data_IF_868476027138
#
_entry.id   IF_868476027138
#
_cell.length_a   1.000
_cell.length_b   1.000
_cell.length_c   1.000
_cell.angle_alpha   90.00
_cell.angle_beta   90.00
_cell.angle_gamma   90.00
#
_symmetry.space_group_name_H-M   'P 1'
#
loop_
_entity.id
_entity.type
_entity.pdbx_description
1 polymer ?
#
# COMPACT_ATOMS: atom_id res chain seq x y z
N UNK A 1 -6.02 -1.37 -32.24
CA UNK A 1 -5.34 -1.25 -30.67
C UNK A 1 -5.13 -0.29 -30.60
N UNK A 2 -5.58 0.05 -28.66
CA UNK A 2 -4.87 0.92 -28.29
C UNK A 2 -5.46 1.13 -26.86
N UNK A 3 -5.10 2.20 -25.76
CA UNK A 3 -5.45 2.35 -24.81
C UNK A 3 -6.64 3.63 -24.32
N UNK A 4 -7.86 2.79 -24.02
CA UNK A 4 -8.89 3.85 -23.66
C UNK A 4 -9.13 4.43 -22.33
N UNK A 5 -9.24 5.15 -22.05
CA UNK A 5 -9.39 5.91 -20.75
C UNK A 5 -10.76 5.13 -20.10
N UNK A 6 -10.46 4.78 -18.36
CA UNK A 6 -11.64 4.09 -17.76
C UNK A 6 -12.58 5.18 -16.93
N UNK A 7 -11.87 6.18 -17.02
CA UNK A 7 -12.64 7.36 -16.24
C UNK A 7 -12.40 8.90 -16.56
N UNK A 8 -13.37 9.60 -16.55
CA UNK A 8 -13.27 10.86 -16.68
C UNK A 8 -12.66 11.72 -15.45
N UNK A 9 -12.93 11.09 -14.15
CA UNK A 9 -12.39 11.43 -13.09
C UNK A 9 -11.29 11.48 -12.40
N UNK A 10 -10.34 12.29 -11.85
CA UNK A 10 -9.22 12.14 -11.62
C UNK A 10 -8.95 11.45 -10.31
N UNK A 11 -8.35 11.19 -9.73
CA UNK A 11 -7.67 10.39 -8.37
C UNK A 11 -6.61 11.20 -8.34
N UNK A 12 -6.30 10.89 -6.62
CA UNK A 12 -4.81 11.81 -6.07
C UNK A 12 -3.71 10.48 -5.81
N UNK A 13 -2.68 11.25 -6.39
CA UNK A 13 -1.31 10.04 -5.78
C UNK A 13 -1.25 9.14 -7.31
N UNK A 14 0.05 8.39 -7.12
CA UNK A 14 0.51 7.16 -8.37
C UNK A 14 -0.07 6.09 -7.35
N UNK A 15 -0.73 5.25 -8.54
CA UNK A 15 -1.40 3.91 -8.27
C UNK A 15 -0.29 3.47 -8.47
N UNK A 16 -0.24 2.21 -7.06
CA UNK A 16 0.56 1.27 -7.45
C UNK A 16 0.16 -0.07 -7.18
N UNK A 17 -1.08 -0.22 -6.67
CA UNK A 17 -2.09 -1.34 -6.56
C UNK A 17 -3.63 -1.33 -7.34
N UNK A 18 -3.59 -2.19 -8.12
CA UNK A 18 -4.96 -2.51 -8.16
C UNK A 18 -5.81 -3.46 -8.24
N UNK A 19 -6.74 -4.34 -7.63
CA UNK A 19 -7.23 -5.08 -7.35
C UNK A 19 -8.58 -5.59 -7.25
N UNK A 20 -8.67 -6.46 -8.70
CA UNK A 20 -10.85 -6.20 -8.85
C UNK A 20 -11.27 -7.22 -8.19
N UNK A 21 -12.66 -7.08 -7.83
CA UNK A 21 -13.34 -8.33 -7.38
C UNK A 21 -14.87 -7.57 -7.77
N UNK A 22 -15.67 -9.13 -7.60
CA UNK A 22 -17.50 -9.02 -7.90
C UNK A 22 -18.24 -9.20 -6.24
N UNK A 23 -19.05 -8.31 -5.97
CA UNK A 23 -20.09 -8.69 -5.06
C UNK A 23 -20.44 -9.87 -5.22
N UNK A 24 -21.19 -10.08 -4.24
CA UNK A 24 -22.62 -10.59 -4.43
C UNK A 24 -23.76 -10.67 -4.84
N UNK A 25 -23.85 -9.30 -4.90
CA UNK A 25 -25.26 -8.52 -6.01
C UNK A 25 -24.33 -8.62 -7.54
N UNK A 26 -23.17 -9.29 -8.11
CA UNK A 26 -22.75 -9.07 -9.21
C UNK A 26 -22.27 -7.48 -9.36
N UNK A 27 -21.74 -6.72 -8.46
CA UNK A 27 -21.31 -4.90 -8.94
C UNK A 27 -19.85 -5.70 -8.94
N UNK A 28 -19.12 -4.69 -9.92
CA UNK A 28 -17.72 -4.86 -10.26
C UNK A 28 -17.22 -4.11 -9.82
N UNK A 29 -15.91 -4.17 -8.74
CA UNK A 29 -15.43 -2.82 -7.99
C UNK A 29 -13.91 -3.10 -8.50
N UNK A 30 -13.08 -2.63 -8.08
CA UNK A 30 -11.90 -1.94 -8.11
C UNK A 30 -10.95 -0.99 -6.92
N UNK A 31 -10.26 -2.06 -6.36
CA UNK A 31 -9.50 -1.37 -5.39
C UNK A 31 -8.29 -1.30 -5.66
N UNK A 32 -8.04 0.56 -5.62
CA UNK A 32 -6.60 1.49 -5.89
C UNK A 32 -5.95 2.03 -4.85
N UNK A 33 -5.04 1.33 -4.53
CA UNK A 33 -3.92 2.04 -3.64
C UNK A 33 -3.06 3.04 -4.27
N UNK A 34 -2.78 4.39 -3.90
CA UNK A 34 -2.13 5.07 -4.12
C UNK A 34 -1.09 5.47 -3.00
N UNK A 35 0.12 6.14 -3.93
CA UNK A 35 0.79 6.78 -1.95
C UNK A 35 -0.41 7.69 -1.00
N UNK A 36 -1.26 8.61 -2.20
CA UNK A 36 -1.43 9.49 -1.00
C UNK A 36 -3.24 9.13 -0.39
N UNK A 37 -3.42 8.12 -0.90
CA UNK A 37 -4.80 7.69 -0.76
C UNK A 37 -5.20 6.08 -1.48
N UNK A 38 -6.57 5.79 -0.73
CA UNK A 38 -7.15 4.34 -1.08
C UNK A 38 -8.58 4.73 -2.03
N UNK A 39 -8.27 4.17 -2.89
CA UNK A 39 -9.74 4.30 -4.16
C UNK A 39 -10.65 3.09 -4.12
N UNK A 40 -12.34 3.38 -4.31
CA UNK A 40 -13.13 2.07 -4.60
C UNK A 40 -13.44 2.34 -5.92
N UNK A 41 -12.67 2.20 -6.68
CA UNK A 41 -13.41 2.52 -7.91
C UNK A 41 -14.56 1.80 -8.56
N UNK A 42 -15.77 2.03 -8.56
CA UNK A 42 -17.28 1.37 -9.39
C UNK A 42 -17.55 2.45 -10.87
N UNK A 43 -17.64 1.78 -11.86
CA UNK A 43 -17.76 2.63 -13.27
C UNK A 43 -16.55 2.89 -13.53
N UNK A 44 -17.11 4.34 -13.68
CA UNK A 44 -16.11 5.93 -13.72
C UNK A 44 -15.83 6.94 -12.62
N UNK A 45 -16.76 6.40 -11.50
CA UNK A 45 -16.29 7.08 -10.19
C UNK A 45 -15.64 6.31 -9.28
N UNK A 46 -14.82 7.60 -8.54
CA UNK A 46 -13.53 6.82 -7.90
C UNK A 46 -13.75 7.13 -6.64
N UNK A 47 -14.09 6.34 -5.67
CA UNK A 47 -15.03 6.87 -4.17
C UNK A 47 -13.70 6.59 -3.12
N UNK A 48 -13.32 7.64 -2.39
CA UNK A 48 -12.41 7.69 -1.64
C UNK A 48 -12.66 6.74 -0.12
N UNK A 49 -11.80 5.63 -0.24
CA UNK A 49 -11.98 4.98 0.98
C UNK A 49 -10.56 4.78 2.11
N UNK A 50 -9.78 5.91 2.13
CA UNK A 50 -9.12 5.86 2.94
C UNK A 50 -9.13 5.94 4.19
N UNK A 51 -8.77 5.28 4.74
CA UNK A 51 -9.25 4.88 6.59
C UNK A 51 -8.49 6.34 6.77
N UNK A 52 -9.39 6.03 8.75
CA UNK A 52 -9.02 7.56 9.16
C UNK A 52 -8.44 6.75 10.48
N UNK A 53 -7.59 8.03 10.93
CA UNK A 53 -6.04 7.20 12.21
C UNK A 53 -6.48 7.87 13.26
N UNK A 54 -7.24 9.00 13.32
CA UNK A 54 -7.82 9.74 14.49
C UNK A 54 -8.45 10.63 14.18
N UNK A 55 -9.84 10.61 14.92
CA UNK A 55 -10.82 11.81 15.21
C UNK A 55 -10.58 12.44 16.62
N UNK A 56 -10.20 13.85 16.36
CA UNK A 56 -9.83 14.56 17.86
C UNK A 56 -11.72 14.68 18.60
N UNK A 57 -11.62 15.04 19.56
CA UNK A 57 -12.34 15.40 20.32
C UNK A 57 -12.92 16.91 19.97
N UNK A 58 -14.23 17.16 20.13
CA UNK A 58 -14.92 18.73 19.72
C UNK A 58 -13.89 19.98 20.45
N UNK A 59 -13.69 20.61 19.48
CA UNK A 59 -12.62 21.53 20.18
C UNK A 59 -11.05 21.80 20.44
N UNK A 60 -10.71 20.88 20.15
CA UNK A 60 -9.15 20.06 20.44
C UNK A 60 -8.50 20.92 18.98
N UNK A 61 -9.01 21.03 17.75
CA UNK A 61 -8.59 21.86 16.76
C UNK A 61 -8.71 23.49 16.74
N UNK A 62 -8.12 24.28 16.69
CA UNK A 62 -8.14 25.88 16.29
C UNK A 62 -7.55 26.22 15.02
N UNK A 63 -8.14 27.33 14.54
CA UNK A 63 -7.74 27.99 13.27
C UNK A 63 -7.07 29.18 13.40
N UNK A 64 -5.95 29.62 13.09
CA UNK A 64 -5.55 31.20 12.94
C UNK A 64 -5.48 31.48 11.53
N UNK A 65 -5.97 32.97 10.83
CA UNK A 65 -5.50 33.24 9.29
C UNK A 65 -4.58 34.60 9.67
N UNK A 66 -3.93 35.13 8.64
CA UNK A 66 -3.07 36.34 8.19
C UNK A 66 -4.42 36.77 7.48
N UNK A 67 -4.71 38.10 7.41
CA UNK A 67 -4.89 39.07 6.73
C UNK A 67 -3.95 39.20 5.27
N UNK A 68 -4.73 38.87 4.27
CA UNK A 68 -4.22 38.71 2.97
C UNK A 68 -3.94 37.39 2.72
N UNK A 69 -3.37 36.58 3.25
CA UNK A 69 -3.12 35.21 3.12
C UNK A 69 -3.93 33.70 2.74
N UNK A 70 -3.94 32.85 1.79
CA UNK A 70 -4.35 32.09 1.73
C UNK A 70 -4.34 30.78 2.66
N UNK A 71 -3.06 30.77 3.75
CA UNK A 71 -2.55 29.77 4.27
C UNK A 71 -3.40 30.01 5.82
N UNK A 72 -3.96 29.04 6.35
CA UNK A 72 -4.21 29.03 7.86
C UNK A 72 -3.93 27.88 8.26
N UNK A 73 -3.34 28.93 9.80
CA UNK A 73 -2.27 27.60 10.38
C UNK A 73 -3.45 26.87 11.37
N UNK A 74 -3.29 25.69 11.71
CA UNK A 74 -4.46 24.17 12.25
C UNK A 74 -3.28 24.33 13.54
N UNK A 75 -3.93 24.34 14.49
CA UNK A 75 -3.00 24.09 16.27
C UNK A 75 -3.98 22.53 16.52
N UNK A 76 -3.53 21.84 16.90
CA UNK A 76 -4.21 20.57 17.17
C UNK A 76 -2.82 19.99 17.78
N UNK A 77 -2.81 19.76 19.20
CA UNK A 77 -2.04 19.41 20.07
C UNK A 77 -1.36 17.66 19.57
N UNK A 78 -0.12 17.55 19.67
CA UNK A 78 0.25 15.98 18.89
C UNK A 78 -0.83 15.33 17.93
N UNK A 79 -0.75 16.32 17.07
CA UNK A 79 -1.85 15.75 15.87
C UNK A 79 -1.21 14.74 14.97
N UNK A 80 0.38 14.23 15.12
CA UNK A 80 0.93 12.77 14.01
C UNK A 80 1.30 13.46 12.80
N UNK A 81 0.52 14.37 12.03
CA UNK A 81 0.10 14.97 10.66
C UNK A 81 1.82 14.63 10.44
N UNK A 82 1.69 14.71 9.00
CA UNK A 82 2.91 14.63 8.17
C UNK A 82 2.94 15.75 6.59
N UNK A 83 3.69 16.03 6.16
CA UNK A 83 3.36 16.84 4.95
C UNK A 83 3.10 15.99 3.66
N UNK A 84 2.01 16.72 2.98
CA UNK A 84 1.22 15.97 2.59
C UNK A 84 -0.28 15.33 2.98
N UNK A 85 -0.53 15.02 4.10
CA UNK A 85 -1.62 14.52 4.96
C UNK A 85 -2.70 15.19 4.85
N UNK A 86 -3.70 13.97 4.90
CA UNK A 86 -5.04 14.62 4.68
C UNK A 86 -5.95 14.65 5.82
N UNK A 87 -6.86 16.23 6.24
CA UNK A 87 -7.65 15.86 7.50
C UNK A 87 -9.21 16.68 6.84
N UNK A 88 -10.20 16.01 7.23
CA UNK A 88 -11.34 16.53 6.77
C UNK A 88 -11.24 17.02 8.74
N UNK A 89 -12.24 18.72 7.92
CA UNK A 89 -12.77 19.37 9.58
C UNK A 89 -14.45 19.05 9.28
N UNK A 90 -14.98 19.12 10.49
CA UNK A 90 -16.30 19.38 10.72
C UNK A 90 -16.59 20.72 11.86
N UNK A 91 -17.51 21.09 11.78
CA UNK A 91 -18.10 21.89 13.32
C UNK A 91 -17.49 23.33 13.59
N UNK A 92 -16.43 23.67 12.04
CA UNK A 92 -15.82 25.03 12.38
C UNK A 92 -17.26 26.11 12.13
N UNK A 93 -17.14 27.25 12.59
CA UNK A 93 -17.14 28.06 11.75
C UNK A 93 -16.83 29.24 11.05
N UNK A 94 -17.11 30.45 10.64
CA UNK A 94 -16.60 31.35 9.69
C UNK A 94 -14.94 32.30 10.44
N UNK A 95 -14.24 32.29 9.94
CA UNK A 95 -12.57 32.44 10.60
C UNK A 95 -12.01 34.04 9.82
N UNK A 96 -13.21 35.25 10.31
CA UNK A 96 -13.37 36.47 9.84
C UNK A 96 -13.45 36.42 8.16
N UNK A 97 -14.39 36.80 7.86
CA UNK A 97 -14.78 37.73 6.66
C UNK A 97 -14.67 36.28 5.93
N UNK A 98 -13.59 36.48 4.58
CA UNK A 98 -13.94 35.37 3.14
C UNK A 98 -13.18 33.96 3.77
N UNK A 99 -13.02 33.73 4.82
CA UNK A 99 -12.75 32.04 5.32
C UNK A 99 -14.39 31.72 6.14
N UNK A 100 -15.22 31.26 4.88
CA UNK A 100 -16.91 31.09 5.55
C UNK A 100 -15.89 29.37 6.52
N UNK A 101 -17.32 28.95 7.42
CA UNK A 101 -17.63 27.69 7.71
C UNK A 101 -17.52 26.53 6.94
N UNK A 102 -18.06 26.91 5.04
CA UNK A 102 -18.35 25.61 4.40
C UNK A 102 -16.85 25.58 3.90
N UNK A 103 -16.11 26.26 3.47
CA UNK A 103 -14.65 26.41 3.25
C UNK A 103 -13.84 25.86 4.03
N UNK A 104 -14.04 26.16 5.89
CA UNK A 104 -13.08 25.26 6.89
C UNK A 104 -13.38 23.81 6.99
N UNK A 105 -15.09 23.49 6.91
CA UNK A 105 -15.71 21.82 6.92
C UNK A 105 -15.70 21.65 6.08
N UNK A 106 -14.30 21.06 5.09
CA UNK A 106 -13.93 20.42 3.79
C UNK A 106 -12.58 19.58 4.44
N UNK A 107 -12.30 18.79 3.56
CA UNK A 107 -10.93 18.09 3.21
C UNK A 107 -10.20 19.05 2.80
N UNK A 108 -8.87 18.93 3.74
CA UNK A 108 -7.72 19.77 3.64
C UNK A 108 -6.78 18.84 3.18
N UNK A 109 -5.47 19.26 2.41
CA UNK A 109 -4.06 19.01 2.65
C UNK A 109 -3.31 19.59 3.17
N UNK A 110 -2.44 18.49 4.57
CA UNK A 110 -1.47 19.81 5.01
C UNK A 110 -0.35 20.31 4.09
N UNK A 111 0.10 21.09 3.95
CA UNK A 111 1.35 21.89 3.48
C UNK A 111 2.50 22.09 3.84
N UNK A 112 2.39 22.02 5.09
CA UNK A 112 3.46 22.39 5.98
C UNK A 112 3.10 22.08 7.31
N UNK A 113 4.58 21.29 8.06
CA UNK A 113 4.11 20.87 9.51
C UNK A 113 5.36 22.05 10.18
N UNK A 114 4.75 22.74 11.04
CA UNK A 114 5.74 24.13 11.65
C UNK A 114 6.03 23.04 13.12
N UNK A 115 5.75 22.31 13.48
CA UNK A 115 6.21 21.91 14.94
C UNK A 115 5.02 20.28 15.04
N UNK A 116 5.42 20.02 16.35
CA UNK A 116 4.20 18.62 16.97
C UNK A 116 2.69 19.02 17.41
N UNK A 117 2.42 20.36 17.03
CA UNK A 117 1.27 20.87 17.30
C UNK A 117 0.45 22.03 16.71
N UNK A 118 1.56 21.89 15.50
CA UNK A 118 1.11 23.25 14.53
C UNK A 118 1.10 22.88 13.09
N UNK A 119 0.34 22.93 12.25
CA UNK A 119 0.32 22.44 10.69
C UNK A 119 -0.19 23.98 9.87
N UNK A 120 0.22 23.87 8.47
CA UNK A 120 -0.58 24.90 7.86
C UNK A 120 -1.54 23.88 6.67
N UNK A 121 -2.43 24.74 6.44
CA UNK A 121 -3.29 23.90 5.28
C UNK A 121 -3.69 25.17 4.25
N UNK A 122 -3.65 25.39 2.76
CA UNK A 122 -4.15 26.04 2.11
C UNK A 122 -6.05 26.53 1.59
N UNK A 123 -6.49 27.45 1.64
CA UNK A 123 -7.77 27.64 1.09
C UNK A 123 -7.41 28.40 -0.04
N UNK A 124 -9.16 28.66 -0.79
CA UNK A 124 -9.21 29.17 -1.94
C UNK A 124 -8.78 30.76 -2.09
N UNK A 125 -9.82 31.04 -0.95
CA UNK A 125 -9.91 32.87 -0.74
C UNK A 125 -9.27 33.19 0.73
N UNK A 126 -8.13 34.26 0.32
CA UNK A 126 -7.39 34.92 0.80
C UNK A 126 -8.21 35.56 2.09
N UNK A 127 -7.68 35.35 3.45
CA UNK A 127 -8.70 36.16 4.56
C UNK A 127 -8.44 37.23 3.85
N UNK A 128 -9.61 37.92 4.78
CA UNK A 128 -9.40 39.27 4.39
C UNK A 128 -9.49 40.33 6.00
N UNK A 129 -9.40 39.65 6.69
CA UNK A 129 -9.19 39.70 8.32
C UNK A 129 -8.10 39.04 8.89
N UNK A 130 -7.36 39.28 9.74
CA UNK A 130 -6.73 38.40 10.58
C UNK A 130 -7.28 37.99 12.32
N UNK A 131 -7.29 36.44 12.07
CA UNK A 131 -8.35 36.03 13.19
C UNK A 131 -7.29 34.85 13.91
N UNK A 132 -7.10 34.70 15.03
CA UNK A 132 -5.90 33.57 15.67
C UNK A 132 -6.90 32.91 16.69
N UNK A 133 -6.55 31.58 16.82
CA UNK A 133 -7.14 30.05 17.97
C UNK A 133 -8.84 30.58 17.62
N UNK A 134 -9.41 30.78 16.88
CA UNK A 134 -10.67 30.53 16.49
C UNK A 134 -11.25 29.47 14.98
N UNK A 135 -12.23 29.81 14.79
CA UNK A 135 -12.89 28.25 14.56
C UNK A 135 -13.77 28.08 14.76
N UNK A 136 -14.32 28.05 15.71
CA UNK A 136 -15.21 28.06 16.44
C UNK A 136 -14.93 26.91 18.17
N UNK A 137 -15.94 26.42 19.31
CA UNK A 137 -16.07 25.73 20.34
C UNK A 137 -15.94 24.04 19.97
N UNK A 138 -16.00 23.63 18.68
CA UNK A 138 -16.90 22.38 18.61
C UNK A 138 -16.01 22.08 17.13
N UNK A 139 -14.79 22.17 16.75
CA UNK A 139 -13.95 21.74 15.36
C UNK A 139 -13.51 20.79 16.00
N UNK A 140 -13.84 19.71 15.00
CA UNK A 140 -13.20 18.23 15.06
C UNK A 140 -12.31 18.10 13.92
N UNK A 141 -11.20 17.30 13.61
CA UNK A 141 -10.20 17.01 12.80
C UNK A 141 -10.56 15.52 12.52
N UNK A 142 -10.77 14.94 11.35
CA UNK A 142 -10.41 13.78 10.73
C UNK A 142 -9.02 13.36 10.29
N UNK A 143 -8.12 12.65 10.70
CA UNK A 143 -7.06 12.52 9.93
C UNK A 143 -7.22 11.38 9.37
N UNK A 144 -6.76 11.36 7.95
CA UNK A 144 -6.64 10.21 7.61
C UNK A 144 -4.96 9.28 8.30
N UNK A 145 -4.96 8.21 7.34
CA UNK A 145 -3.81 7.94 7.65
C UNK A 145 -2.73 8.44 6.88
N UNK A 146 -1.31 8.44 7.34
CA UNK A 146 -0.41 9.01 7.09
C UNK A 146 -0.13 8.38 5.22
N UNK A 147 0.36 9.76 4.36
CA UNK A 147 0.51 9.74 3.28
C UNK A 147 2.10 9.09 3.00
N UNK A 148 2.35 7.97 2.09
CA UNK A 148 3.55 7.64 1.79
C UNK A 148 4.52 8.43 0.77
N UNK A 149 5.60 7.60 0.78
CA UNK A 149 6.44 8.57 -0.52
C UNK A 149 6.14 7.57 -2.02
N UNK A 150 6.11 8.85 -2.93
CA UNK A 150 5.68 8.10 -4.51
C UNK A 150 7.31 7.94 -4.64
N UNK A 151 8.54 8.12 -3.92
CA UNK A 151 9.54 7.33 -4.46
C UNK A 151 10.52 6.82 -3.17
N UNK A 152 11.26 6.12 -3.47
CA UNK A 152 12.20 5.89 -2.48
C UNK A 152 13.32 6.26 -2.58
N UNK A 153 13.16 7.13 -0.99
CA UNK A 153 14.14 7.96 -0.54
C UNK A 153 15.23 7.36 0.11
N UNK A 154 16.77 7.52 -0.55
CA UNK A 154 17.90 6.21 0.65
C UNK A 154 18.45 7.41 0.96
N UNK A 155 18.57 7.32 2.93
CA UNK A 155 18.77 7.24 3.97
C UNK A 155 18.51 8.57 4.72
N UNK A 156 19.05 8.66 6.21
CA UNK A 156 19.10 9.94 6.48
C UNK A 156 20.98 10.22 6.84
N UNK A 157 21.00 11.31 6.01
CA UNK A 157 22.83 11.97 5.89
C UNK A 157 22.91 12.97 5.18
N UNK A 158 24.30 13.43 5.26
CA UNK A 158 25.06 14.25 4.91
C UNK A 158 24.22 14.83 3.36
N UNK A 159 23.28 15.35 3.11
CA UNK A 159 22.88 15.84 1.65
C UNK A 159 21.47 15.32 0.96
N UNK A 160 20.76 14.89 2.19
CA UNK A 160 19.23 13.94 1.91
C UNK A 160 18.22 15.47 1.98
N UNK A 161 18.34 16.40 2.48
CA UNK A 161 17.81 17.71 2.72
C UNK A 161 18.41 18.93 1.32
N UNK A 162 17.71 19.61 1.16
CA UNK A 162 18.21 20.70 0.83
C UNK A 162 19.18 21.87 1.83
N UNK A 163 20.02 21.92 1.00
CA UNK A 163 21.48 22.95 1.55
C UNK A 163 21.12 24.15 2.53
N UNK A 164 20.70 24.14 3.55
CA UNK A 164 20.33 25.14 4.81
C UNK A 164 19.09 25.30 5.19
N UNK A 165 18.74 23.77 5.14
CA UNK A 165 17.70 23.44 6.35
C UNK A 165 18.29 22.41 7.26
N UNK A 166 18.06 23.92 8.43
CA UNK A 166 18.40 23.67 9.67
C UNK A 166 19.89 24.12 9.98
N UNK A 167 20.43 24.81 10.89
CA UNK A 167 21.89 25.26 11.32
C UNK A 167 22.73 24.17 11.25
N UNK A 168 23.85 24.34 11.16
CA UNK A 168 25.01 23.36 11.29
C UNK A 168 25.16 22.71 12.18
N UNK A 169 24.89 21.43 12.14
CA UNK A 169 25.05 20.56 12.89
C UNK A 169 23.46 19.97 13.68
N UNK A 170 22.54 20.56 13.10
CA UNK A 170 21.63 20.24 13.03
C UNK A 170 21.25 18.76 12.38
N UNK A 171 20.71 17.66 13.04
CA UNK A 171 19.70 17.07 11.62
C UNK A 171 18.78 17.61 10.74
N UNK A 172 19.12 17.11 10.04
CA UNK A 172 17.62 17.40 8.96
C UNK A 172 16.51 17.56 9.66
N UNK A 173 15.34 18.39 9.44
CA UNK A 173 13.68 18.42 10.41
C UNK A 173 12.49 17.30 9.73
N UNK A 174 13.25 16.71 8.54
CA UNK A 174 12.59 15.62 7.76
C UNK A 174 12.72 14.60 8.57
N UNK A 175 12.20 14.33 9.78
CA UNK A 175 11.83 12.77 10.00
C UNK A 175 10.98 12.04 8.83
N UNK A 176 11.70 11.54 8.62
CA UNK A 176 11.20 10.54 7.11
C UNK A 176 10.66 9.32 7.86
N UNK A 177 10.05 9.33 8.41
CA UNK A 177 8.81 8.19 9.31
C UNK A 177 8.71 6.98 8.32
N UNK A 178 8.88 6.84 6.94
CA UNK A 178 9.14 5.35 6.37
C UNK A 178 10.19 6.41 5.43
N UNK A 179 11.20 5.73 4.79
CA UNK A 179 12.01 5.57 4.01
C UNK A 179 11.20 4.89 2.63
N UNK A 180 10.04 4.44 2.76
CA UNK A 180 9.65 3.76 2.02
C UNK A 180 8.60 3.98 1.14
N UNK A 181 8.74 3.17 -0.39
CA UNK A 181 8.13 3.03 -1.05
C UNK A 181 6.49 2.87 -0.70
N UNK A 182 5.18 3.84 -0.58
CA UNK A 182 3.79 3.41 -0.42
C UNK A 182 3.45 2.49 -1.29
N UNK A 183 3.84 1.19 -0.66
CA UNK A 183 2.80 0.17 -2.10
C UNK A 183 1.58 -0.85 -0.49
N UNK A 184 0.67 -1.04 -1.35
CA UNK A 184 -0.55 -1.48 -1.00
C UNK A 184 -0.47 -3.26 -1.62
N UNK A 185 -0.70 -4.10 -1.12
CA UNK A 185 -1.37 -5.13 -0.88
C UNK A 185 -3.21 -5.56 -0.76
N UNK A 186 -3.77 -6.55 -1.34
CA UNK A 186 -5.15 -6.13 -1.12
C UNK A 186 -5.94 -7.82 -1.53
N UNK A 187 -6.62 -7.98 -0.38
CA UNK A 187 -7.53 -9.51 -1.10
C UNK A 187 -9.02 -9.55 -0.50
N UNK A 188 -9.42 -10.37 -0.87
CA UNK A 188 -10.77 -10.39 -0.45
C UNK A 188 -11.48 -11.55 0.50
N UNK A 189 -11.81 -11.32 1.14
CA UNK A 189 -12.52 -12.18 2.30
C UNK A 189 -14.01 -12.12 2.39
N UNK A 190 -14.83 -13.32 1.46
CA UNK A 190 -15.79 -13.01 0.67
C UNK A 190 -16.44 -12.04 -0.02
N UNK A 191 -16.86 -11.20 0.09
CA UNK A 191 -17.14 -9.76 -0.47
C UNK A 191 -16.55 -8.70 -0.56
N UNK A 192 -16.04 -8.97 1.10
CA UNK A 192 -15.46 -7.74 1.67
C UNK A 192 -13.74 -7.50 1.12
N UNK A 193 -13.29 -5.93 1.29
CA UNK A 193 -11.79 -6.20 0.88
C UNK A 193 -11.06 -6.21 2.15
N UNK A 194 -9.90 -6.94 2.28
CA UNK A 194 -8.90 -5.95 2.98
C UNK A 194 -7.83 -5.93 2.16
N UNK A 195 -7.15 -4.60 3.11
CA UNK A 195 -6.13 -4.02 2.25
C UNK A 195 -4.74 -3.66 3.26
N UNK A 196 -3.66 -3.98 3.18
CA UNK A 196 -2.63 -3.78 4.33
C UNK A 196 -1.68 -2.63 3.20
N UNK A 197 -1.22 -1.68 3.92
CA UNK A 197 0.09 -1.02 3.88
C UNK A 197 1.41 -1.39 4.13
N UNK A 198 2.40 -1.47 2.82
CA UNK A 198 3.65 -2.37 3.21
C UNK A 198 4.50 -1.53 4.27
N UNK A 199 4.50 -2.28 5.40
CA UNK A 199 5.55 -2.17 6.53
C UNK A 199 4.79 -1.51 7.55
N UNK A 200 2.88 -1.33 7.30
CA UNK A 200 1.83 -0.72 8.20
C UNK A 200 0.66 -1.38 8.20
N UNK A 201 -0.12 -0.73 8.61
CA UNK A 201 -1.98 -1.37 9.19
C UNK A 201 -2.39 -2.04 8.01
N UNK A 202 -2.85 -2.89 8.77
CA UNK A 202 -4.38 -3.68 7.73
C UNK A 202 -5.27 -3.29 8.14
N UNK A 203 -6.10 -2.75 7.15
CA UNK A 203 -7.66 -2.37 7.25
C UNK A 203 -8.57 -3.35 6.36
N UNK A 204 -9.54 -3.08 6.91
CA UNK A 204 -10.69 -3.70 6.52
C UNK A 204 -11.94 -2.66 5.71
N UNK A 205 -12.50 -3.18 4.64
CA UNK A 205 -13.87 -2.76 3.90
C UNK A 205 -15.15 -3.54 4.21
N UNK A 206 -16.27 -3.19 4.63
CA UNK A 206 -17.17 -3.41 4.80
C UNK A 206 -17.96 -3.30 3.20
N UNK A 207 -18.18 -4.07 2.28
CA UNK A 207 -19.30 -3.54 1.19
C UNK A 207 -20.57 -3.57 1.27
N UNK A 208 -20.98 -4.10 2.94
CA UNK A 208 -22.10 -4.06 2.92
C UNK A 208 -22.76 -2.75 3.73
N UNK A 209 -21.92 -2.06 4.21
CA UNK A 209 -22.03 -0.70 4.91
C UNK A 209 -22.26 0.34 3.77
N UNK A 210 -21.76 -0.26 2.43
CA UNK A 210 -22.09 0.92 1.46
C UNK A 210 -20.48 1.78 0.78
N UNK A 211 -20.59 1.71 -0.66
CA UNK A 211 -19.34 2.31 -0.87
C UNK A 211 -18.48 3.49 -0.41
N UNK A 212 -19.23 4.72 0.05
CA UNK A 212 -18.79 6.04 0.56
C UNK A 212 -18.77 5.63 2.21
N UNK A 213 -18.56 4.60 2.56
CA UNK A 213 -18.05 4.40 3.96
C UNK A 213 -16.37 4.41 3.83
N UNK A 214 -15.71 4.81 5.12
CA UNK A 214 -13.66 4.56 5.12
C UNK A 214 -13.95 2.80 5.62
N UNK A 215 -12.63 2.58 5.09
CA UNK A 215 -11.99 1.59 5.69
C UNK A 215 -11.50 1.52 7.37
N UNK A 216 -11.34 0.65 8.12
CA UNK A 216 -11.39 0.34 9.27
C UNK A 216 -9.98 -0.30 9.91
N UNK A 217 -9.43 0.37 10.54
CA UNK A 217 -8.11 -1.23 11.12
C UNK A 217 -8.67 -2.17 11.46
N UNK A 218 -7.90 -2.93 11.08
CA UNK A 218 -8.62 -4.65 11.22
C UNK A 218 -8.68 -4.95 12.94
N UNK A 219 -7.86 -4.09 13.62
CA UNK A 219 -7.92 -4.29 14.99
C UNK A 219 -8.64 -3.18 15.72
N UNK A 220 -9.13 -2.41 15.14
CA UNK A 220 -10.33 -1.84 15.89
C UNK A 220 -11.93 -2.35 15.78
N UNK A 221 -11.78 -3.44 14.89
CA UNK A 221 -13.38 -4.34 14.70
C UNK A 221 -13.64 -4.80 16.49
N UNK A 222 -15.36 -4.94 16.44
CA UNK A 222 -15.54 -5.31 17.78
C UNK A 222 -15.35 -6.66 17.68
N UNK A 223 -14.47 -7.10 18.66
CA UNK A 223 -14.19 -8.56 19.02
C UNK A 223 -12.42 -9.10 18.26
N UNK A 224 -12.22 -8.05 17.89
CA UNK A 224 -10.77 -8.18 17.83
C UNK A 224 -9.87 -8.99 18.49
N UNK A 225 -9.14 -10.33 18.32
CA UNK A 225 -8.39 -10.36 20.02
C UNK A 225 -6.88 -10.52 18.93
N UNK A 226 -5.73 -10.28 19.66
CA UNK A 226 -4.36 -10.04 19.03
C UNK A 226 -4.10 -10.29 17.39
N UNK A 227 -5.34 -9.15 16.91
CA UNK A 227 -4.79 -8.78 15.54
C UNK A 227 -3.93 -8.33 14.73
N UNK A 228 -2.75 -8.39 14.21
CA UNK A 228 -1.43 -8.14 13.54
C UNK A 228 -1.70 -6.53 13.16
N UNK A 229 -1.29 -5.85 13.43
CA UNK A 229 -1.27 -4.13 13.64
C UNK A 229 -0.13 -3.87 12.50
N UNK A 230 0.47 -4.03 12.21
CA UNK A 230 1.97 -4.15 10.98
C UNK A 230 1.87 -5.88 10.07
N UNK A 231 2.05 -5.20 9.12
CA UNK A 231 2.76 -6.32 8.57
C UNK A 231 3.11 -5.94 6.70
N UNK A 232 4.00 -6.50 6.34
CA UNK A 232 4.50 -6.19 5.34
C UNK A 232 3.41 -6.57 3.86
N UNK A 233 2.66 -7.44 3.89
CA UNK A 233 1.71 -8.25 3.17
C UNK A 233 1.21 -9.34 3.65
N UNK A 234 -0.57 -8.80 2.90
CA UNK A 234 -1.32 -9.66 3.40
C UNK A 234 -2.01 -10.88 1.81
N UNK A 235 -2.26 -11.99 2.53
CA UNK A 235 -3.20 -12.77 1.50
C UNK A 235 -4.18 -13.32 2.53
N UNK A 236 -5.60 -13.53 1.78
CA UNK A 236 -6.03 -14.13 2.13
C UNK A 236 -6.79 -15.70 1.39
N UNK A 237 -6.29 -16.61 1.87
CA UNK A 237 -6.00 -18.25 1.22
C UNK A 237 -7.52 -18.76 0.67
N UNK A 238 -7.47 -18.78 -0.61
CA UNK A 238 -8.82 -19.11 -1.36
C UNK A 238 -9.30 -20.95 -0.43
N UNK A 239 -8.03 -21.20 -0.36
CA UNK A 239 -8.72 -23.17 -0.14
C UNK A 239 -8.95 -22.56 0.98
N UNK A 240 -8.56 -22.55 2.05
CA UNK A 240 -8.54 -22.66 3.41
C UNK A 240 -9.26 -21.79 4.63
N UNK A 241 -9.23 -20.46 3.61
CA UNK A 241 -10.12 -19.17 3.90
C UNK A 241 -9.61 -18.58 5.34
N UNK A 242 -8.13 -18.65 5.74
CA UNK A 242 -7.78 -18.06 6.23
C UNK A 242 -6.75 -16.85 5.73
N UNK A 243 -6.59 -15.51 7.15
CA UNK A 243 -5.88 -14.58 6.35
C UNK A 243 -4.61 -14.96 6.92
N UNK A 244 -3.79 -14.66 6.20
CA UNK A 244 -2.23 -14.69 6.32
C UNK A 244 -1.27 -13.46 6.36
N UNK A 245 -0.82 -12.94 7.09
CA UNK A 245 0.26 -11.58 7.41
C UNK A 245 1.61 -11.90 7.66
N UNK A 246 2.00 -11.47 6.62
CA UNK A 246 3.72 -11.51 6.47
C UNK A 246 4.64 -10.51 6.61
N UNK A 247 5.10 -11.07 7.84
CA UNK A 247 6.29 -9.78 8.68
C UNK A 247 5.75 -8.85 9.45
N UNK A 248 5.16 -9.56 9.87
CA UNK A 248 3.72 -9.15 11.05
C UNK A 248 4.29 -8.86 12.53
N UNK A 249 3.71 -8.36 13.50
CA UNK A 249 4.37 -8.10 14.76
C UNK A 249 3.55 -9.39 15.35
N UNK A 250 4.56 -10.06 16.84
CA UNK A 250 3.89 -10.97 17.04
C UNK A 250 2.80 -11.06 18.37
N UNK A 251 1.87 -12.24 18.39
CA UNK A 251 1.21 -11.85 19.33
C UNK A 251 1.59 -11.57 21.03
N UNK A 252 2.87 -11.46 21.11
CA UNK A 252 3.42 -11.22 22.16
C UNK A 252 4.26 -9.94 22.14
N UNK A 253 3.79 -9.22 21.03
CA UNK A 253 4.70 -7.98 21.03
C UNK A 253 3.98 -7.26 20.21
N UNK A 254 2.45 -6.65 20.20
CA UNK A 254 1.69 -6.04 18.86
C UNK A 254 2.23 -4.73 19.19
N UNK A 255 2.06 -4.70 17.81
CA UNK A 255 3.20 -2.98 17.32
C UNK A 255 4.27 -3.22 16.91
N UNK A 256 5.43 -4.26 17.47
CA UNK A 256 6.91 -4.36 17.26
C UNK A 256 7.13 -5.56 16.08
N UNK A 257 7.41 -4.93 14.81
CA UNK A 257 7.33 -5.96 13.47
C UNK A 257 8.32 -7.12 13.78
N UNK A 258 8.21 -8.24 13.74
CA UNK A 258 9.23 -9.35 13.08
C UNK A 258 9.37 -9.54 11.63
N UNK A 259 10.08 -8.97 10.76
CA UNK A 259 10.00 -9.57 9.19
C UNK A 259 10.42 -10.74 8.55
N UNK A 260 10.42 -11.37 9.87
CA UNK A 260 10.16 -13.30 8.83
C UNK A 260 9.52 -14.11 9.55
N UNK A 261 8.68 -13.19 10.45
CA UNK A 261 7.31 -14.03 10.91
C UNK A 261 6.05 -13.73 10.30
N UNK A 262 4.88 -15.18 9.86
CA UNK A 262 4.35 -15.27 9.08
C UNK A 262 3.15 -15.20 10.42
N UNK A 263 2.05 -14.79 10.47
CA UNK A 263 0.41 -15.30 11.44
C UNK A 263 -0.43 -15.29 10.31
N UNK A 264 -1.59 -16.12 10.96
CA UNK A 264 -2.64 -16.54 10.34
C UNK A 264 -3.84 -16.92 11.19
N UNK A 265 -4.88 -16.33 11.11
CA UNK A 265 -6.61 -16.18 11.88
C UNK A 265 -6.88 -17.53 11.24
N UNK A 266 -7.80 -17.62 12.86
CA UNK A 266 -8.58 -18.72 12.80
C UNK A 266 -9.44 -19.04 11.37
N UNK A 267 -9.85 -19.84 10.91
CA UNK A 267 -10.34 -20.68 9.48
C UNK A 267 -11.75 -19.37 9.47
N UNK A 268 -12.28 -18.95 8.64
CA UNK A 268 -13.31 -18.18 8.61
C UNK A 268 -13.28 -17.30 9.43
N UNK A 269 -12.29 -16.58 9.73
CA UNK A 269 -12.34 -15.60 10.98
C UNK A 269 -11.30 -14.05 10.74
N UNK A 270 -12.26 -13.05 10.37
CA UNK A 270 -11.06 -12.07 10.29
C UNK A 270 -10.48 -11.56 11.59
N UNK A 271 -10.97 -11.72 12.65
CA UNK A 271 -10.67 -10.93 14.22
C UNK A 271 -10.31 -11.94 15.08
N UNK A 272 -10.09 -13.18 14.80
CA UNK A 272 -9.41 -14.38 15.51
C UNK A 272 -8.30 -14.29 15.44
N UNK A 273 -7.06 -14.31 16.12
CA UNK A 273 -5.48 -13.94 15.68
C UNK A 273 -4.95 -14.77 16.82
N UNK A 274 -5.34 -15.43 17.98
CA UNK A 274 -5.17 -15.51 18.97
C UNK A 274 -4.76 -16.82 19.05
N UNK A 275 -3.74 -17.74 19.13
CA UNK A 275 -3.12 -18.94 19.05
C UNK A 275 -3.64 -19.89 20.34
N UNK A 276 -4.84 -20.53 19.96
CA UNK A 276 -5.64 -21.30 20.75
C UNK A 276 -5.18 -22.89 20.45
N UNK A 277 -5.49 -24.04 21.91
CA UNK A 277 -5.59 -25.42 21.30
C UNK A 277 -7.33 -25.94 20.41
N UNK A 278 -8.05 -24.56 20.80
CA UNK A 278 -9.70 -25.03 20.30
C UNK A 278 -9.83 -24.41 19.01
N UNK A 279 -8.75 -23.72 18.08
CA UNK A 279 -9.26 -22.83 16.78
C UNK A 279 -7.84 -22.75 16.45
N UNK A 280 -7.79 -22.96 14.87
CA UNK A 280 -6.55 -22.90 13.72
C UNK A 280 -5.58 -21.85 13.69
N UNK A 281 -5.55 -20.79 14.35
CA UNK A 281 -4.62 -19.54 14.08
C UNK A 281 -3.63 -20.38 15.06
N UNK A 282 -2.18 -19.53 14.44
CA UNK A 282 -1.13 -19.57 14.93
C UNK A 282 -0.23 -18.97 14.21
N UNK A 283 0.95 -19.08 14.43
CA UNK A 283 2.27 -18.23 13.33
C UNK A 283 3.52 -19.19 12.85
N UNK A 284 4.30 -18.77 12.13
CA UNK A 284 5.24 -19.63 11.64
C UNK A 284 6.54 -18.75 11.29
N UNK A 285 8.10 -18.93 11.58
CA UNK A 285 8.95 -18.09 11.55
C UNK A 285 9.61 -18.50 10.60
N UNK A 286 10.43 -17.81 9.44
CA UNK A 286 11.25 -18.03 9.04
C UNK A 286 12.60 -18.42 9.46
N UNK A 287 13.37 -19.11 9.64
CA UNK A 287 14.98 -19.02 9.57
C UNK A 287 15.87 -18.51 9.38
N UNK A 288 15.70 -18.38 7.94
CA UNK A 288 16.98 -17.60 6.81
C UNK A 288 16.32 -16.35 6.47
N UNK A 289 17.31 -15.30 6.21
CA UNK A 289 17.09 -14.30 5.64
C UNK A 289 17.25 -13.19 6.89
N UNK A 290 16.53 -11.80 6.36
CA UNK A 290 16.58 -10.49 7.57
C UNK A 290 14.83 -10.19 7.21
N UNK A 291 14.22 -10.24 5.84
CA UNK A 291 13.32 -9.82 5.49
C UNK A 291 12.22 -10.92 4.38
N UNK A 292 11.28 -10.74 4.77
CA UNK A 292 10.22 -11.28 3.85
C UNK A 292 9.98 -10.08 3.06
N UNK A 293 10.11 -10.09 1.62
CA UNK A 293 10.03 -9.21 0.52
C UNK A 293 8.24 -9.42 0.50
N UNK A 294 7.79 -10.82 -0.02
CA UNK A 294 6.42 -10.91 -0.54
C UNK A 294 6.17 -12.19 -0.74
N UNK A 295 4.85 -12.37 -0.63
CA UNK A 295 4.67 -13.92 -1.07
C UNK A 295 3.55 -13.47 -2.29
N UNK A 296 3.46 -15.05 -2.99
CA UNK A 296 2.42 -15.30 -4.05
C UNK A 296 1.79 -16.67 -3.63
N UNK A 297 0.42 -16.21 -3.74
CA UNK A 297 -0.24 -17.77 -3.71
C UNK A 297 -0.86 -18.18 -5.01
N UNK A 298 -0.74 -19.62 -5.24
CA UNK A 298 -1.16 -20.55 -6.06
C UNK A 298 -2.02 -21.73 -5.99
N UNK A 299 -2.61 -21.95 -6.93
CA UNK A 299 -3.89 -22.98 -6.55
C UNK A 299 -2.95 -24.24 -5.13
N UNK A 300 -1.47 -24.35 -5.19
CA UNK A 300 -1.26 -25.46 -4.41
C UNK A 300 -0.83 -25.39 -2.68
N UNK A 301 -0.67 -23.55 -3.26
CA UNK A 301 0.83 -23.60 -2.07
C UNK A 301 0.82 -21.66 -1.95
N UNK A 302 0.96 -21.20 -0.60
CA UNK A 302 1.94 -19.81 -1.24
C UNK A 302 3.41 -19.84 -1.45
N UNK A 303 3.84 -19.20 -2.13
CA UNK A 303 5.46 -18.41 -2.00
C UNK A 303 5.70 -17.80 -1.05
N UNK A 304 6.89 -17.70 -0.67
CA UNK A 304 7.44 -16.52 0.40
C UNK A 304 8.37 -16.38 -0.18
N UNK A 305 8.77 -15.20 -0.51
CA UNK A 305 10.12 -14.56 -0.80
C UNK A 305 10.32 -14.04 0.56
N UNK A 306 12.00 -14.60 0.77
CA UNK A 306 13.09 -13.27 1.35
C UNK A 306 13.90 -12.80 0.70
N UNK A 307 14.46 -11.71 1.27
CA UNK A 307 15.83 -11.16 0.69
C UNK A 307 16.54 -11.76 0.00
N UNK A 308 16.81 -13.50 0.80
CA UNK A 308 17.62 -14.01 -0.33
C UNK A 308 17.76 -15.74 -0.22
N UNK A 309 16.04 -15.75 -0.38
CA UNK A 309 15.53 -17.15 -0.11
C UNK A 309 14.46 -17.73 -0.21
N UNK A 310 13.69 -18.67 -1.25
CA UNK A 310 12.32 -18.91 -1.25
C UNK A 310 11.85 -19.81 -0.51
N UNK A 311 10.56 -19.58 0.35
CA UNK A 311 9.87 -20.96 0.80
C UNK A 311 8.65 -21.41 0.63
N UNK A 312 7.71 -22.57 0.24
CA UNK A 312 6.53 -22.61 0.62
C UNK A 312 5.74 -22.83 1.46
N UNK A 313 4.48 -22.40 1.82
CA UNK A 313 3.43 -22.27 2.89
C UNK A 313 2.80 -22.94 2.50
N UNK A 314 2.22 -24.27 2.83
CA UNK A 314 1.49 -25.13 2.59
C UNK A 314 0.03 -25.59 3.96
N UNK A 315 -0.94 -25.54 3.62
CA UNK A 315 -2.24 -26.28 4.62
C UNK A 315 -1.64 -28.03 4.82
N UNK A 316 -1.51 -28.11 5.92
CA UNK A 316 -1.20 -29.49 6.98
C UNK A 316 -2.31 -30.04 7.05
N UNK A 317 -3.14 -28.72 7.98
CA UNK A 317 -4.66 -29.35 8.72
C UNK A 317 -3.68 -29.96 10.32
N UNK A 318 -4.56 -30.06 10.89
CA UNK A 318 -4.52 -30.19 12.58
C UNK A 318 -3.34 -31.08 12.59
N UNK A 319 -2.55 -31.18 13.10
CA UNK A 319 -2.52 -29.84 14.41
C UNK A 319 -2.43 -28.82 14.35
N UNK A 320 -1.31 -28.99 13.23
CA UNK A 320 -0.65 -27.67 12.89
C UNK A 320 -0.71 -26.13 11.82
N UNK A 321 -1.99 -26.35 11.22
CA UNK A 321 -2.82 -25.69 10.09
C UNK A 321 -1.34 -25.97 9.12
N UNK A 322 -0.78 -25.02 9.16
CA UNK A 322 0.26 -24.60 7.83
C UNK A 322 1.71 -25.42 8.25
N UNK A 323 2.20 -25.36 7.12
CA UNK A 323 3.64 -26.10 7.61
C UNK A 323 4.67 -25.16 6.45
N UNK A 324 5.81 -24.35 6.41
CA UNK A 324 6.76 -24.28 5.71
C UNK A 324 7.81 -25.12 5.72
N UNK A 325 8.38 -24.67 4.23
CA UNK A 325 9.63 -25.43 3.57
C UNK A 325 10.01 -24.55 2.56
N UNK A 326 11.90 -24.91 2.89
CA UNK A 326 12.89 -23.89 2.06
C UNK A 326 12.97 -24.59 1.02
N UNK A 327 12.37 -23.87 -0.24
CA UNK A 327 12.58 -24.66 -1.80
C UNK A 327 13.96 -24.21 -2.25
N UNK A 328 14.49 -22.95 -2.22
CA UNK A 328 16.25 -22.82 -2.71
C UNK A 328 16.63 -21.67 -1.61
N UNK A 329 17.65 -21.48 -1.16
CA UNK A 329 18.59 -20.64 -0.88
C UNK A 329 19.12 -19.81 -1.93
N UNK A 330 19.68 -18.58 -2.06
CA UNK A 330 20.44 -17.97 -2.74
C UNK A 330 19.37 -17.38 -4.28
N UNK A 331 18.10 -16.82 -3.69
CA UNK A 331 17.11 -16.40 -5.09
C UNK A 331 16.60 -14.99 -4.02
N UNK A 332 16.82 -14.20 -4.98
CA UNK A 332 16.44 -12.95 -4.71
C UNK A 332 15.70 -12.25 -5.35
N UNK A 333 14.57 -11.86 -5.18
CA UNK A 333 13.53 -10.30 -5.95
C UNK A 333 13.37 -9.36 -5.85
N UNK A 334 13.46 -8.53 -6.83
CA UNK A 334 14.20 -7.26 -7.07
C UNK A 334 12.89 -6.34 -6.19
N UNK A 335 11.97 -6.43 -5.92
CA UNK A 335 10.83 -6.12 -5.24
C UNK A 335 9.65 -6.51 -5.07
N UNK A 336 8.61 -6.25 -4.07
CA UNK A 336 7.33 -6.90 -3.71
C UNK A 336 6.33 -7.20 -4.34
N UNK A 337 6.31 -6.53 -5.57
CA UNK A 337 5.01 -7.17 -6.94
C UNK A 337 5.85 -7.51 -8.25
N UNK A 338 7.30 -7.75 -7.98
CA UNK A 338 8.29 -8.29 -9.37
C UNK A 338 7.85 -10.09 -9.37
N UNK A 339 6.62 -10.41 -8.80
CA UNK A 339 6.45 -11.91 -9.18
C UNK A 339 4.61 -11.80 -9.50
N UNK A 340 4.68 -12.93 -10.29
CA UNK A 340 3.07 -12.64 -10.82
C UNK A 340 3.15 -14.13 -10.94
N UNK A 341 1.81 -15.36 -10.62
CA UNK A 341 1.24 -16.54 -10.76
C UNK A 341 0.35 -16.74 -12.04
N UNK A 342 1.05 -17.47 -13.36
CA UNK A 342 1.13 -17.92 -14.39
C UNK A 342 0.79 -18.95 -14.73
N UNK A 343 -0.10 -19.62 -15.29
CA UNK A 343 -0.34 -21.19 -15.68
C UNK A 343 0.63 -22.28 -14.62
N UNK A 344 0.25 -22.09 -13.55
CA UNK A 344 0.38 -22.75 -12.48
C UNK A 344 1.69 -22.85 -12.07
N UNK A 345 2.30 -21.74 -12.20
CA UNK A 345 3.42 -21.40 -12.08
C UNK A 345 4.13 -19.79 -11.94
N UNK A 346 4.84 -19.48 -10.82
CA UNK A 346 5.31 -17.99 -10.46
C UNK A 346 6.47 -17.96 -11.92
N UNK A 347 6.65 -16.93 -12.17
CA UNK A 347 7.45 -15.76 -12.78
C UNK A 347 8.00 -14.68 -11.76
N UNK A 348 9.41 -14.26 -11.51
CA UNK A 348 9.77 -13.23 -10.89
C UNK A 348 11.01 -12.93 -11.97
N UNK A 349 10.82 -11.25 -11.29
CA UNK A 349 12.31 -10.75 -11.72
C UNK A 349 13.34 -10.51 -10.78
N UNK A 350 14.43 -10.93 -10.51
CA UNK A 350 15.56 -11.32 -9.72
C UNK A 350 15.83 -10.04 -9.59
N UNK A 351 17.15 -10.06 -8.98
CA UNK A 351 18.06 -8.52 -9.47
C UNK A 351 19.13 -8.85 -10.35
N UNK A 352 19.48 -10.09 -10.87
CA UNK A 352 20.05 -10.29 -12.28
C UNK A 352 19.50 -10.80 -12.99
N UNK A 353 18.65 -11.82 -12.73
CA UNK A 353 18.40 -12.40 -13.95
C UNK A 353 16.26 -12.40 -13.38
N UNK A 354 15.64 -13.16 -14.42
CA UNK A 354 14.75 -14.08 -14.55
C UNK A 354 14.40 -15.55 -14.11
N UNK A 355 13.42 -15.68 -13.16
CA UNK A 355 13.46 -17.47 -12.77
C UNK A 355 11.91 -17.43 -12.62
N UNK A 356 11.53 -18.74 -12.73
CA UNK A 356 10.50 -19.39 -12.65
C UNK A 356 10.68 -20.49 -11.68
N UNK A 357 9.42 -20.79 -10.57
CA UNK A 357 8.93 -21.98 -10.07
C UNK A 357 7.94 -22.69 -10.82
N UNK A 358 8.30 -23.74 -10.91
CA UNK A 358 6.95 -24.69 -11.71
C UNK A 358 6.99 -26.00 -10.73
N UNK A 359 7.27 -25.73 -9.11
CA UNK A 359 7.92 -27.31 -8.49
C UNK A 359 9.37 -27.13 -7.81
N UNK A 360 10.17 -26.10 -9.12
CA UNK A 360 11.75 -26.10 -8.55
C UNK A 360 11.69 -24.97 -9.12
N UNK A 361 12.79 -24.20 -8.65
CA UNK A 361 13.32 -22.95 -9.03
C UNK A 361 14.27 -22.77 -10.14
N UNK A 362 14.00 -22.26 -11.62
CA UNK A 362 14.84 -22.26 -12.35
C UNK A 362 14.65 -20.87 -13.13
N UNK A 363 16.22 -20.64 -13.44
CA UNK A 363 16.54 -19.40 -13.95
C UNK A 363 15.99 -19.52 -15.67
N UNK A 364 14.92 -17.96 -16.26
CA UNK A 364 15.01 -18.56 -17.77
C UNK A 364 15.97 -17.68 -18.35
N UNK A 365 16.34 -18.38 -19.40
CA UNK A 365 17.28 -18.07 -20.28
C UNK A 365 16.62 -16.83 -20.89
N UNK A 366 17.27 -15.49 -20.76
CA UNK A 366 16.57 -14.72 -21.25
C UNK A 366 17.97 -13.85 -21.89
N UNK A 367 17.75 -14.14 -23.53
CA UNK A 367 18.65 -13.11 -24.06
C UNK A 367 18.80 -11.71 -24.49
N UNK A 368 17.84 -10.84 -24.05
CA UNK A 368 17.85 -9.63 -23.43
C UNK A 368 18.19 -8.88 -21.96
N UNK A 369 18.56 -9.92 -21.19
CA UNK A 369 18.88 -9.95 -20.03
C UNK A 369 19.70 -8.35 -19.35
N UNK A 370 20.69 -8.79 -20.43
CA UNK A 370 21.70 -7.83 -20.08
C UNK A 370 21.22 -6.46 -20.31
N UNK A 371 20.79 -5.87 -21.58
CA UNK A 371 19.89 -5.02 -21.79
C UNK A 371 18.99 -4.34 -20.79
N UNK A 372 18.32 -5.65 -20.03
CA UNK A 372 17.27 -4.79 -18.66
C UNK A 372 17.95 -4.65 -17.76
N UNK A 373 18.98 -5.34 -17.22
CA UNK A 373 19.49 -4.24 -16.17
C UNK A 373 21.12 -3.86 -16.44
N UNK A 374 21.76 -3.62 -17.40
CA UNK A 374 22.77 -2.30 -17.46
C UNK A 374 21.82 -0.97 -17.73
N UNK A 375 20.23 -0.80 -18.00
CA UNK A 375 19.78 -0.03 -18.30
C UNK A 375 18.61 0.41 -16.84
N UNK A 376 18.95 -0.28 -15.82
CA UNK A 376 17.74 -0.62 -14.49
C UNK A 376 18.35 0.84 -13.91
N UNK A 377 17.20 1.04 -13.42
CA UNK A 377 17.86 2.02 -12.03
C UNK A 377 17.17 1.17 -10.23
N UNK A 378 18.78 0.57 -9.96
CA UNK A 378 17.99 -0.11 -8.69
C UNK A 378 17.89 0.29 -7.72
N UNK A 379 17.86 1.69 -7.78
CA UNK A 379 17.47 2.70 -6.49
C UNK A 379 16.00 2.96 -6.33
N UNK A 380 14.98 2.46 -7.76
CA UNK A 380 13.86 2.04 -7.26
C UNK A 380 13.29 0.82 -7.93
N UNK A 381 13.92 -0.17 -7.54
CA UNK A 381 13.86 -1.89 -7.78
C UNK A 381 12.41 -1.89 -7.25
N UNK A 382 11.98 -1.40 -6.17
CA UNK A 382 10.59 -1.64 -5.34
C UNK A 382 9.41 -0.82 -6.37
N UNK A 383 9.47 -0.62 -7.03
CA UNK A 383 8.70 0.49 -7.67
C UNK A 383 8.67 -1.04 -9.49
N UNK A 384 9.34 -1.90 -9.39
CA UNK A 384 8.88 -3.05 -10.39
C UNK A 384 7.85 -3.84 -9.93
N UNK A 385 6.83 -3.96 -10.81
CA UNK A 385 5.68 -4.44 -10.99
C UNK A 385 5.59 -6.06 -12.40
N UNK A 386 5.31 -6.96 -11.82
CA UNK A 386 4.52 -8.43 -13.05
C UNK A 386 3.58 -7.97 -12.89
N UNK A 387 3.03 -8.60 -14.18
CA UNK A 387 1.57 -8.67 -14.88
C UNK A 387 1.09 -9.48 -15.66
N UNK A 388 0.20 -10.58 -15.61
CA UNK A 388 -0.02 -11.94 -16.26
C UNK A 388 -0.79 -11.37 -17.19
N UNK A 389 -0.48 -12.01 -18.45
CA UNK A 389 -1.60 -11.66 -19.68
C UNK A 389 -2.10 -12.52 -20.26
N UNK A 390 -3.51 -13.54 -19.60
CA UNK A 390 -3.31 -14.70 -19.96
C UNK A 390 -3.54 -15.44 -21.67
N UNK A 391 -4.49 -13.78 -22.56
CA UNK A 391 -4.67 -14.23 -23.56
C UNK A 391 -3.54 -14.53 -24.83
N UNK A 392 -2.36 -13.96 -24.33
CA UNK A 392 -1.49 -14.07 -25.10
C UNK A 392 -0.25 -15.16 -24.19
N UNK A 393 -0.33 -15.57 -23.41
CA UNK A 393 0.28 -16.56 -22.93
C UNK A 393 1.60 -16.02 -21.77
N UNK A 394 1.60 -14.59 -21.79
CA UNK A 394 2.88 -13.45 -21.62
C UNK A 394 2.56 -12.97 -19.69
N UNK A 395 3.85 -12.75 -19.48
CA UNK A 395 4.14 -12.45 -18.34
C UNK A 395 4.87 -11.18 -18.50
N UNK A 396 4.61 -9.57 -18.12
CA UNK A 396 5.51 -8.93 -18.22
C UNK A 396 5.82 -8.34 -16.90
N UNK A 397 7.04 -7.71 -17.35
CA UNK A 397 7.89 -6.74 -16.23
C UNK A 397 7.86 -5.54 -16.73
N UNK A 398 7.26 -4.49 -15.52
CA UNK A 398 7.24 -3.06 -15.92
C UNK A 398 8.60 -2.62 -14.79
N UNK A 399 9.57 -1.88 -15.24
CA UNK A 399 10.53 -1.54 -14.44
C UNK A 399 11.04 -0.13 -14.94
N UNK A 400 11.69 0.61 -14.05
CA UNK A 400 12.37 1.90 -13.95
C UNK A 400 13.87 2.05 -14.90
N UNK A 401 13.68 2.70 -15.92
CA UNK A 401 14.92 2.52 -16.40
C UNK A 401 16.30 3.78 -15.81
N UNK A 402 17.38 3.89 -16.22
CA UNK A 402 18.68 4.53 -15.54
C UNK A 402 18.14 5.88 -15.74
N UNK A 403 17.22 6.36 -16.37
CA UNK A 403 16.86 7.89 -16.55
C UNK A 403 15.59 8.40 -16.00
N UNK A 404 14.95 7.14 -15.25
CA UNK A 404 13.66 7.89 -14.59
C UNK A 404 13.59 7.22 -13.55
N UNK A 405 12.78 7.81 -12.39
CA UNK A 405 12.26 7.37 -10.94
C UNK A 405 11.43 6.61 -11.54
N UNK A 406 10.70 6.87 -12.15
CA UNK A 406 9.32 5.83 -12.21
C UNK A 406 9.16 4.41 -13.54
N UNK A 407 8.29 3.51 -13.51
CA UNK A 407 8.66 2.93 -14.78
C UNK A 407 8.53 3.06 -15.44
N UNK A 408 9.30 3.02 -16.93
CA UNK A 408 8.88 3.49 -18.01
C UNK A 408 9.06 3.00 -19.31
N UNK A 409 9.39 1.41 -18.63
CA UNK A 409 9.93 0.38 -19.94
C UNK A 409 9.13 -0.85 -19.36
N UNK A 410 9.29 -1.70 -20.32
CA UNK A 410 8.81 -3.14 -20.13
C UNK A 410 9.34 -4.15 -20.65
N UNK A 411 9.88 -5.25 -20.05
CA UNK A 411 9.90 -6.47 -20.67
C UNK A 411 8.87 -8.02 -20.73
N UNK A 412 8.80 -8.55 -21.83
CA UNK A 412 8.02 -9.76 -21.87
C UNK A 412 8.74 -11.32 -21.78
N UNK A 413 8.04 -12.27 -21.35
CA UNK A 413 8.01 -13.45 -21.60
C UNK A 413 7.15 -13.83 -21.93
N UNK A 414 6.81 -14.56 -22.91
CA UNK A 414 5.75 -15.69 -23.77
C UNK A 414 6.28 -16.96 -23.57
N UNK A 415 5.73 -17.50 -22.30
CA UNK A 415 6.09 -18.77 -21.58
C UNK A 415 5.75 -20.29 -22.63
N UNK A 416 4.98 -19.73 -23.46
CA UNK A 416 4.27 -20.88 -24.63
C UNK A 416 5.53 -21.38 -25.82
N UNK A 417 5.76 -19.62 -26.12
CA UNK A 417 6.90 -19.91 -27.24
C UNK A 417 8.41 -19.96 -26.92
N UNK A 418 8.29 -19.28 -25.81
CA UNK A 418 9.94 -19.24 -25.10
C UNK A 418 10.35 -17.72 -25.77
N UNK A 419 9.85 -16.94 -26.19
CA UNK A 419 10.39 -15.64 -26.38
C UNK A 419 9.82 -14.49 -25.83
N UNK A 420 11.32 -13.49 -26.41
CA UNK A 420 10.99 -12.36 -25.29
C UNK A 420 11.23 -11.53 -25.95
N UNK A 421 10.58 -10.32 -25.61
CA UNK A 421 10.54 -8.87 -26.19
C UNK A 421 10.47 -7.64 -25.44
N UNK A 422 10.81 -6.72 -25.69
CA UNK A 422 11.02 -5.45 -24.35
C UNK A 422 10.39 -3.96 -25.31
N UNK A 423 9.71 -3.19 -24.47
CA UNK A 423 9.74 -1.56 -25.48
C UNK A 423 9.38 -0.33 -23.59
N UNK A 424 8.82 0.28 -24.25
CA UNK A 424 8.33 1.51 -23.48
C UNK A 424 7.29 2.04 -23.32
N UNK A 425 6.76 2.01 -22.12
CA UNK A 425 5.62 2.08 -21.86
C UNK A 425 5.18 2.18 -20.63
N UNK A 426 4.99 3.55 -19.97
CA UNK A 426 5.20 4.30 -18.90
C UNK A 426 3.86 3.96 -18.17
N UNK A 427 3.81 3.18 -17.20
CA UNK A 427 2.95 2.26 -16.42
C UNK A 427 2.99 1.52 -14.87
N UNK A 428 2.10 2.22 -13.92
CA UNK A 428 2.47 2.12 -12.53
C UNK A 428 1.94 0.96 -11.58
N UNK A 429 0.54 0.21 -12.78
CA UNK A 429 0.74 -1.14 -11.69
C UNK A 429 -0.69 -1.50 -12.90
N UNK A 430 -1.02 -2.91 -12.77
CA UNK A 430 -1.55 -3.64 -14.05
C UNK A 430 -2.43 -4.44 -13.04
N UNK A 431 -3.60 -4.70 -14.06
CA UNK A 431 -4.49 -5.75 -13.86
C UNK A 431 -5.05 -6.61 -15.02
N UNK A 432 -4.90 -7.96 -14.85
CA UNK A 432 -5.23 -8.90 -16.23
C UNK A 432 -6.62 -8.42 -16.51
N UNK A 433 -7.04 -8.86 -17.64
CA UNK A 433 -8.48 -9.50 -17.97
C UNK A 433 -9.05 -10.70 -16.74
N UNK A 434 -10.07 -10.29 -16.52
CA UNK A 434 -10.92 -11.35 -15.81
C UNK A 434 -12.06 -10.23 -14.83
N UNK A 435 -12.13 -10.30 -14.06
CA UNK A 435 -13.36 -9.35 -13.70
C UNK A 435 -13.64 -8.32 -14.44
N UNK A 436 -13.00 -7.36 -14.79
CA UNK A 436 -13.00 -6.93 -16.16
C UNK A 436 -12.52 -7.51 -17.38
N UNK A 437 -13.70 -7.09 -18.70
CA UNK A 437 -13.08 -7.59 -20.02
C UNK A 437 -11.99 -7.11 -20.79
N UNK A 438 -11.33 -6.40 -20.32
CA UNK A 438 -9.91 -5.51 -21.28
C UNK A 438 -8.91 -5.87 -19.27
N UNK A 439 -7.70 -5.69 -19.74
CA UNK A 439 -6.61 -5.32 -18.78
C UNK A 439 -6.99 -3.23 -18.23
N UNK A 440 -6.52 -3.46 -16.66
CA UNK A 440 -6.53 -2.44 -16.87
C UNK A 440 -5.37 -1.78 -16.24
N UNK A 441 -4.64 -0.93 -16.90
CA UNK A 441 -3.14 0.12 -16.23
C UNK A 441 -3.65 1.30 -15.57
N UNK A 442 -2.60 1.88 -14.74
CA UNK A 442 -2.46 3.07 -13.95
C UNK A 442 -0.97 3.66 -14.53
#
# INVERSE_FOLDING_TARGET
GGWTRLSNSTFLGTCRSLHPWVTLTGERLLGMGTHLKFYIARGQDFIDATPIRNTTAAGDVTFSATTGSTTITVSDVSHGAVLNDFVTFSGAVSLGGTVTADVLNAEHQVTRIVDANTYEIEVTDAANASDTGNGGASVVGEYQINVGLDTVAFGTGWGTDPWGDGGWGSPGTTSIASAQLRVWSQDNFGEDLLANVHDGGIYYFDVSLGLGTRMVELSSLAGANLTPTIAKKIIVSDVDRHILAFGCDPENDIGTQDPLLIRFSSQESLIDWETREDNTAGDLRIGFGSEIVTAVETKQQILVFTDVSLHTVQYTGAPFTFGITEVSPGVSIIGQNAAVAANDAVFWMGEEDFYVFDGSVKPLNCPVSERVFQAFNFAQGDKVFAGHQPDFSEVWWFYPCDRSDECSRYVVYNYVDNTWYFGTLPRTAWEPRGVFRKPIAA
#
